data_IF_927656260759
#
_entry.id   IF_927656260759
#
_cell.length_a   1.000
_cell.length_b   1.000
_cell.length_c   1.000
_cell.angle_alpha   90.00
_cell.angle_beta   90.00
_cell.angle_gamma   90.00
#
_symmetry.space_group_name_H-M   'P 1'
#
loop_
_entity.id
_entity.type
_entity.pdbx_description
1 polymer ?
#
# COMPACT_ATOMS: atom_id res chain seq x y z
N UNK A 1 -22.58 15.19 14.22
CA UNK A 1 -21.37 15.22 14.28
C UNK A 1 -20.40 13.69 14.28
N UNK A 2 -20.24 12.81 14.34
CA UNK A 2 -19.61 12.15 14.70
C UNK A 2 -17.97 11.82 15.35
N UNK A 3 -17.74 11.15 16.47
CA UNK A 3 -16.52 10.91 16.84
C UNK A 3 -15.42 9.62 16.29
N UNK A 4 -14.85 10.20 15.45
CA UNK A 4 -13.72 8.48 14.91
C UNK A 4 -12.61 9.12 15.64
N UNK A 5 -11.86 7.49 16.14
CA UNK A 5 -11.38 7.51 16.65
C UNK A 5 -10.18 6.29 15.49
N UNK A 6 -9.40 6.19 14.40
CA UNK A 6 -8.46 6.13 13.77
C UNK A 6 -7.07 5.48 14.89
N UNK A 7 -7.50 4.24 14.73
CA UNK A 7 -6.17 3.55 15.58
C UNK A 7 -5.16 2.62 14.66
N UNK A 8 -3.78 3.62 14.31
CA UNK A 8 -2.37 3.13 13.86
C UNK A 8 -2.31 1.72 14.44
N UNK A 9 -1.34 0.86 13.10
CA UNK A 9 -0.15 -0.39 14.25
C UNK A 9 0.56 -0.01 14.92
N UNK A 10 1.04 1.51 15.80
CA UNK A 10 1.80 1.49 16.31
C UNK A 10 3.29 1.41 16.08
N UNK A 11 3.55 1.49 14.87
CA UNK A 11 5.16 0.93 14.04
C UNK A 11 5.58 2.32 13.45
N UNK A 12 4.90 2.71 12.49
CA UNK A 12 5.40 4.14 11.88
C UNK A 12 4.60 5.30 12.12
N UNK A 13 4.90 6.69 12.71
CA UNK A 13 3.96 7.80 12.80
C UNK A 13 2.52 8.30 11.43
N UNK A 14 1.60 9.01 11.56
CA UNK A 14 0.86 9.60 11.31
C UNK A 14 0.86 11.14 11.45
N UNK A 15 1.13 12.37 10.53
CA UNK A 15 1.86 12.25 9.30
C UNK A 15 2.73 10.75 8.75
N UNK A 16 2.84 10.58 7.66
CA UNK A 16 4.03 9.54 7.07
C UNK A 16 4.94 10.19 6.46
N UNK A 17 5.71 10.90 7.77
CA UNK A 17 7.47 11.25 7.70
C UNK A 17 8.25 10.58 7.33
N UNK A 18 8.15 9.16 7.61
CA UNK A 18 8.96 7.97 7.65
C UNK A 18 8.59 7.03 6.54
N UNK A 19 7.20 7.07 5.43
CA UNK A 19 6.57 6.61 4.86
C UNK A 19 5.78 5.53 5.34
N UNK A 20 5.56 4.53 4.32
CA UNK A 20 4.47 3.33 4.88
C UNK A 20 3.34 4.07 3.90
N UNK A 21 2.65 2.55 3.55
CA UNK A 21 1.07 2.76 2.90
C UNK A 21 0.02 3.58 3.20
N UNK A 22 0.06 2.38 4.77
CA UNK A 22 -1.31 2.55 5.24
C UNK A 22 -1.17 4.23 5.90
N UNK A 23 -0.14 4.54 6.19
CA UNK A 23 0.17 5.82 6.92
C UNK A 23 -0.10 7.35 6.55
N UNK A 24 0.48 7.04 4.84
CA UNK A 24 0.37 7.80 3.20
C UNK A 24 -1.71 7.88 3.50
N UNK A 25 -1.83 6.88 3.45
CA UNK A 25 -3.48 6.96 3.32
C UNK A 25 -4.46 7.81 4.14
N UNK A 26 -3.56 7.41 5.44
CA UNK A 26 -4.54 8.41 6.82
C UNK A 26 -3.89 9.75 6.81
N UNK A 27 -2.66 9.46 6.30
CA UNK A 27 -2.81 11.38 5.75
C UNK A 27 -3.39 11.67 4.77
N UNK A 28 -3.47 11.57 3.94
CA UNK A 28 -4.30 11.68 2.46
C UNK A 28 -5.70 11.95 3.50
N UNK A 29 -6.46 11.64 4.06
CA UNK A 29 -7.77 11.70 5.33
C UNK A 29 -7.07 12.61 5.91
N UNK A 30 -6.20 13.03 6.99
CA UNK A 30 -5.64 14.21 7.38
C UNK A 30 -6.06 15.52 6.42
N UNK A 31 -5.28 15.79 5.51
CA UNK A 31 -4.73 16.85 4.63
C UNK A 31 -6.39 17.03 4.15
N UNK A 32 -7.24 16.31 3.76
CA UNK A 32 -8.33 16.84 3.40
C UNK A 32 -9.36 16.74 4.14
N UNK A 33 -9.29 16.44 5.47
CA UNK A 33 -10.07 16.77 6.34
C UNK A 33 -10.97 18.09 6.67
N UNK A 34 -11.96 17.90 6.76
CA UNK A 34 -12.92 19.24 7.07
C UNK A 34 -14.28 18.72 8.21
N UNK A 35 -13.78 19.65 9.11
CA UNK A 35 -14.94 19.48 10.13
C UNK A 35 -16.44 19.85 9.70
N UNK A 36 -16.62 20.80 8.49
CA UNK A 36 -17.72 20.98 7.89
C UNK A 36 -18.66 19.32 7.56
N UNK A 37 -17.62 18.38 7.54
CA UNK A 37 -18.09 16.78 6.71
C UNK A 37 -18.72 16.61 8.26
N UNK A 38 -19.23 16.91 8.85
CA UNK A 38 -19.89 16.21 10.43
C UNK A 38 -19.17 15.30 11.01
N UNK A 39 -17.41 14.91 11.21
CA UNK A 39 -16.58 14.51 11.65
C UNK A 39 -15.96 15.39 12.59
N UNK A 40 -15.93 14.83 13.47
CA UNK A 40 -14.64 14.61 14.33
C UNK A 40 -13.37 13.83 14.49
N UNK A 41 -12.12 13.85 14.21
CA UNK A 41 -11.06 13.03 13.72
C UNK A 41 -10.46 12.89 15.00
N UNK A 42 -10.09 12.27 15.28
CA UNK A 42 -8.88 11.45 16.09
C UNK A 42 -8.00 10.77 15.86
N UNK A 43 -6.86 10.94 16.07
CA UNK A 43 -5.67 9.60 15.36
C UNK A 43 -5.01 9.38 16.03
N UNK A 44 -4.77 7.98 16.32
CA UNK A 44 -3.87 7.43 17.79
C UNK A 44 -2.54 7.02 16.83
N UNK A 45 -1.26 7.63 17.21
CA UNK A 45 -0.17 7.50 16.63
C UNK A 45 0.90 7.45 17.58
N UNK A 46 1.83 6.93 16.72
CA UNK A 46 3.61 6.71 17.42
C UNK A 46 4.20 8.12 17.30
N UNK A 47 4.55 8.74 18.57
CA UNK A 47 5.49 9.65 18.29
C UNK A 47 6.49 9.91 17.84
N UNK A 48 6.79 10.66 16.93
CA UNK A 48 8.00 10.90 16.05
C UNK A 48 8.07 12.75 15.66
N UNK A 49 8.96 12.90 16.23
CA UNK A 49 9.15 14.55 15.82
C UNK A 49 8.73 15.46 14.83
N UNK A 50 9.16 14.70 13.80
CA UNK A 50 8.81 15.09 12.11
C UNK A 50 7.40 15.37 12.12
N UNK A 51 6.70 14.00 12.61
CA UNK A 51 5.08 13.94 12.96
C UNK A 51 4.41 15.09 13.25
N UNK A 52 4.78 14.76 14.38
CA UNK A 52 4.19 16.23 15.58
C UNK A 52 4.62 17.81 14.97
N UNK A 53 5.60 17.96 14.11
CA UNK A 53 6.04 19.54 13.48
C UNK A 53 4.86 19.43 12.41
N UNK A 54 4.71 18.29 11.54
CA UNK A 54 3.96 18.08 10.41
C UNK A 54 2.47 18.15 10.96
N UNK A 55 2.27 17.43 12.25
CA UNK A 55 0.88 17.95 12.23
C UNK A 55 0.32 19.25 12.69
N UNK A 56 1.17 19.89 12.91
CA UNK A 56 0.63 21.39 13.40
C UNK A 56 0.33 22.12 11.91
N UNK A 57 -0.08 21.56 10.86
CA UNK A 57 -0.45 22.12 9.58
C UNK A 57 -1.82 21.45 9.36
N UNK A 58 -2.26 20.80 10.45
CA UNK A 58 -3.58 19.93 10.34
C UNK A 58 -4.03 20.57 12.58
N UNK A 59 -4.75 21.41 12.00
CA UNK A 59 -4.80 21.81 13.68
C UNK A 59 -6.25 21.39 13.99
N UNK A 60 -7.26 21.24 12.87
CA UNK A 60 -9.03 20.63 13.25
C UNK A 60 -8.63 19.02 13.37
N UNK A 61 -7.48 18.20 13.42
CA UNK A 61 -7.45 17.16 13.54
C UNK A 61 -6.87 16.95 14.60
N UNK A 62 -7.14 16.13 15.80
CA UNK A 62 -6.73 15.56 16.80
C UNK A 62 -5.60 14.49 17.36
N UNK A 63 -4.36 15.02 17.55
CA UNK A 63 -3.51 13.73 17.28
C UNK A 63 -3.13 13.23 18.81
N UNK A 64 -3.21 12.08 19.24
CA UNK A 64 -2.89 11.03 20.54
C UNK A 64 -1.91 10.57 20.45
N UNK A 65 -0.79 10.69 20.58
CA UNK A 65 0.36 10.27 20.40
C UNK A 65 1.51 9.29 21.69
N UNK A 66 1.85 8.19 21.18
CA UNK A 66 2.58 7.23 21.87
C UNK A 66 3.80 7.00 21.91
N UNK A 67 4.15 6.75 23.03
CA UNK A 67 6.44 6.84 22.51
C UNK A 67 6.65 5.36 22.88
N UNK A 68 6.17 4.68 21.95
CA UNK A 68 6.98 3.41 21.64
C UNK A 68 8.07 2.96 21.26
N UNK A 69 9.61 3.78 21.30
CA UNK A 69 10.82 4.11 20.68
C UNK A 69 11.62 4.29 21.83
N UNK A 70 11.60 4.18 22.89
CA UNK A 70 12.54 4.13 24.18
C UNK A 70 13.50 3.17 24.25
N UNK A 71 14.33 2.95 24.60
CA UNK A 71 15.31 2.06 25.43
C UNK A 71 14.75 1.09 26.20
N UNK A 72 14.00 0.81 27.06
CA UNK A 72 12.91 0.32 27.95
C UNK A 72 12.16 -0.65 26.72
N UNK A 73 11.54 -0.05 25.71
CA UNK A 73 10.72 -0.39 24.98
C UNK A 73 10.87 -1.69 24.25
N UNK A 74 12.14 -1.14 23.67
CA UNK A 74 13.14 -2.37 22.53
C UNK A 74 13.14 -3.39 23.01
N UNK A 75 13.61 -3.54 24.58
CA UNK A 75 13.77 -4.67 25.44
C UNK A 75 12.69 -5.24 25.64
N UNK A 76 11.62 -4.79 25.98
CA UNK A 76 10.25 -4.67 26.37
C UNK A 76 9.80 -5.78 25.12
N UNK A 77 9.97 -5.26 24.21
CA UNK A 77 9.36 -5.71 22.55
C UNK A 77 9.93 -7.13 22.33
N UNK A 78 11.73 -7.11 22.71
CA UNK A 78 12.58 -8.13 22.51
C UNK A 78 11.49 -9.35 23.70
N UNK A 79 11.27 -9.21 24.56
CA UNK A 79 10.43 -10.04 25.83
C UNK A 79 9.54 -10.75 25.54
N UNK A 80 8.83 -9.78 24.74
CA UNK A 80 7.15 -9.93 23.94
C UNK A 80 7.63 -10.85 22.79
N UNK A 81 8.50 -10.57 22.12
CA UNK A 81 8.59 -11.69 20.78
C UNK A 81 9.05 -12.95 21.15
N UNK A 82 9.49 -13.15 22.64
CA UNK A 82 10.41 -14.37 23.15
C UNK A 82 9.00 -14.91 23.24
N UNK A 83 8.30 -14.61 24.20
CA UNK A 83 7.13 -14.96 24.60
C UNK A 83 6.05 -15.82 23.83
N UNK A 84 5.86 -14.64 22.65
CA UNK A 84 4.81 -14.84 21.79
C UNK A 84 5.29 -16.39 20.79
N UNK A 85 6.54 -16.05 20.46
CA UNK A 85 7.12 -17.32 19.94
C UNK A 85 7.00 -18.92 21.05
N UNK A 86 7.26 -18.43 22.31
CA UNK A 86 7.36 -19.60 22.64
C UNK A 86 6.22 -20.60 23.63
N UNK A 87 5.05 -19.40 23.90
CA UNK A 87 3.91 -19.72 24.22
C UNK A 87 3.02 -19.29 23.77
N UNK A 88 2.86 -19.13 22.54
CA UNK A 88 1.40 -18.17 21.39
C UNK A 88 0.76 -17.48 22.16
N UNK A 89 0.88 -16.75 23.42
CA UNK A 89 0.37 -15.89 24.05
C UNK A 89 1.04 -14.31 23.55
N UNK A 90 -0.24 -13.28 23.57
CA UNK A 90 0.25 -11.96 23.68
C UNK A 90 0.44 -11.09 25.23
N UNK A 91 0.94 -10.62 25.53
CA UNK A 91 1.22 -10.26 26.92
C UNK A 91 1.42 -8.43 26.24
N UNK A 92 0.18 -8.08 26.88
CA UNK A 92 -0.63 -6.80 27.06
C UNK A 92 0.54 -5.76 26.96
N UNK A 93 1.01 -5.80 28.54
CA UNK A 93 1.79 -5.07 29.09
C UNK A 93 3.28 -5.19 28.43
N UNK A 94 3.49 -5.64 27.36
CA UNK A 94 4.27 -4.90 26.72
C UNK A 94 4.07 -4.84 24.97
N UNK A 95 3.02 -4.06 25.01
CA UNK A 95 2.15 -3.50 24.10
C UNK A 95 2.32 -2.00 24.34
N UNK A 96 3.33 -1.14 24.49
CA UNK A 96 2.86 -0.13 24.86
C UNK A 96 2.57 0.89 24.23
N UNK A 97 1.93 1.01 23.06
CA UNK A 97 1.11 2.01 22.22
C UNK A 97 -0.14 2.00 22.24
N UNK A 98 -0.89 0.38 22.60
CA UNK A 98 -1.75 0.23 23.02
C UNK A 98 -2.57 0.16 24.53
N UNK A 99 -1.33 0.18 25.32
CA UNK A 99 -1.64 0.48 26.21
C UNK A 99 -1.78 1.95 27.38
N UNK A 100 -1.14 3.14 26.07
CA UNK A 100 -1.32 4.29 26.18
C UNK A 100 -2.11 5.38 25.70
N UNK A 101 -2.98 4.44 24.54
CA UNK A 101 -4.34 4.88 24.21
C UNK A 101 -5.19 4.36 24.29
N UNK A 102 -5.32 3.40 25.79
CA UNK A 102 -6.48 2.71 26.63
C UNK A 102 -7.38 3.76 27.39
N UNK A 103 -6.57 4.46 28.35
CA UNK A 103 -7.29 5.30 29.02
C UNK A 103 -8.28 6.38 27.93
N UNK A 104 -7.62 6.60 27.14
CA UNK A 104 -8.23 8.05 26.24
C UNK A 104 -9.91 6.93 25.11
N UNK A 105 -9.30 5.97 25.25
CA UNK A 105 -10.47 5.21 24.38
C UNK A 105 -12.01 4.88 25.53
N UNK A 106 -11.02 4.23 26.26
CA UNK A 106 -12.10 4.03 27.84
C UNK A 106 -12.80 5.33 28.72
N UNK A 107 -12.29 6.52 28.41
CA UNK A 107 -12.92 7.80 29.54
C UNK A 107 -13.55 8.58 27.98
N UNK A 108 -13.20 8.33 26.67
CA UNK A 108 -14.03 9.13 25.97
C UNK A 108 -14.45 8.26 25.03
N UNK A 109 -16.02 9.03 24.48
CA UNK A 109 -17.21 8.15 23.65
C UNK A 109 -16.53 8.21 22.34
N UNK A 110 -16.26 7.35 21.31
CA UNK A 110 -16.27 7.54 19.78
C UNK A 110 -17.29 6.39 19.63
N UNK A 111 -17.86 7.19 18.18
CA UNK A 111 -19.61 6.49 17.75
C UNK A 111 -18.38 5.52 16.66
N UNK A 112 -17.17 5.55 16.54
CA UNK A 112 -16.50 4.50 15.67
C UNK A 112 -15.12 4.40 15.95
N UNK A 113 -14.50 3.04 16.29
CA UNK A 113 -12.84 3.10 16.20
C UNK A 113 -12.85 2.29 14.72
N UNK A 114 -11.32 2.83 14.42
CA UNK A 114 -11.07 1.92 12.78
C UNK A 114 -9.84 1.82 13.52
N UNK A 115 -9.50 0.42 13.17
CA UNK A 115 -8.34 0.01 13.02
C UNK A 115 -7.54 -0.56 12.17
N UNK A 116 -6.21 0.55 11.58
CA UNK A 116 -5.62 0.46 10.76
C UNK A 116 -4.28 -0.53 10.70
N UNK A 117 -4.51 -2.09 11.03
CA UNK A 117 -3.65 -3.53 11.24
C UNK A 117 -3.25 -2.58 12.76
N UNK A 118 -1.97 -3.80 13.02
CA UNK A 118 -1.52 -3.91 14.28
C UNK A 118 -1.88 -4.99 14.80
N UNK A 119 -2.07 -4.90 16.49
CA UNK A 119 -2.67 -6.08 17.02
C UNK A 119 -4.16 -5.89 17.17
N UNK A 120 -5.15 -6.38 16.81
CA UNK A 120 -6.59 -6.37 16.34
C UNK A 120 -6.87 -6.73 17.72
N UNK A 121 -6.67 -8.04 18.54
CA UNK A 121 -7.12 -8.40 19.69
C UNK A 121 -6.86 -7.66 21.06
N UNK A 122 -5.79 -6.38 20.43
CA UNK A 122 -5.41 -5.49 21.77
C UNK A 122 -6.38 -4.59 21.97
N UNK A 123 -6.77 -4.34 20.35
CA UNK A 123 -8.00 -2.85 20.63
C UNK A 123 -9.39 -3.97 21.04
N UNK A 124 -9.30 -4.84 20.42
CA UNK A 124 -10.98 -5.38 21.39
C UNK A 124 -10.49 -5.28 22.87
N UNK A 125 -9.73 -5.67 23.36
CA UNK A 125 -9.38 -5.78 24.80
C UNK A 125 -9.60 -4.86 25.17
N UNK A 126 -9.31 -3.52 24.55
CA UNK A 126 -9.09 -1.79 25.62
C UNK A 126 -10.61 -1.23 25.23
N UNK A 127 -11.04 -1.70 24.27
CA UNK A 127 -12.40 -1.07 23.98
C UNK A 127 -13.57 -1.58 24.23
N UNK A 128 -13.55 -2.85 24.92
CA UNK A 128 -14.25 -4.49 25.79
C UNK A 128 -15.85 -3.47 26.17
N UNK A 129 -15.83 -1.90 26.53
CA UNK A 129 -17.10 -1.44 26.64
C UNK A 129 -17.70 -0.42 25.43
N UNK A 130 -17.37 -1.14 24.35
CA UNK A 130 -17.57 -0.15 23.07
C UNK A 130 -18.55 -1.85 22.63
N UNK A 131 -19.67 -1.78 21.50
CA UNK A 131 -20.77 -2.34 20.85
C UNK A 131 -19.61 -2.63 19.77
N UNK A 132 -19.52 -4.08 19.07
CA UNK A 132 -18.69 -4.55 18.25
C UNK A 132 -19.30 -3.61 16.82
N UNK A 133 -20.89 -3.06 16.54
CA UNK A 133 -21.29 -2.07 15.73
C UNK A 133 -20.04 -1.20 15.96
N UNK A 134 -19.26 -0.62 16.74
CA UNK A 134 -18.53 0.73 16.92
C UNK A 134 -16.84 0.32 16.95
N UNK A 135 -16.87 -1.01 16.07
CA UNK A 135 -15.47 -1.26 15.92
C UNK A 135 -15.00 -1.85 14.18
N UNK A 136 -14.03 -0.94 13.82
CA UNK A 136 -13.98 -1.27 11.96
C UNK A 136 -12.60 -1.91 11.97
N UNK A 137 -12.99 -2.65 11.56
CA UNK A 137 -11.14 -3.67 11.04
C UNK A 137 -11.32 -3.28 9.55
N UNK A 138 -10.04 -2.69 9.22
CA UNK A 138 -9.29 -2.25 8.07
C UNK A 138 -8.40 -2.81 7.40
N UNK A 139 -8.61 -3.36 6.53
CA UNK A 139 -8.13 -5.20 5.32
C UNK A 139 -7.28 -4.36 4.64
N UNK A 140 -5.99 -4.06 4.72
CA UNK A 140 -4.93 -3.34 3.13
C UNK A 140 -4.10 -4.66 3.15
N UNK A 141 -4.36 -5.84 3.32
CA UNK A 141 -3.47 -7.07 3.16
C UNK A 141 -4.78 -8.23 2.87
N UNK A 142 -4.54 -8.74 2.37
CA UNK A 142 -4.97 -10.06 2.01
C UNK A 142 -4.69 -10.90 3.15
N UNK A 143 -5.92 -11.61 3.83
CA UNK A 143 -5.33 -12.49 5.27
C UNK A 143 -6.64 -13.01 5.96
N UNK A 144 -6.37 -13.94 6.24
CA UNK A 144 -7.38 -14.69 6.97
C UNK A 144 -7.40 -14.46 8.58
N UNK A 145 -8.38 -13.33 9.30
CA UNK A 145 -8.27 -13.15 10.63
C UNK A 145 -8.51 -14.69 11.32
N UNK A 146 -8.35 -14.37 12.58
CA UNK A 146 -8.63 -15.32 13.76
C UNK A 146 -10.20 -15.17 13.56
N UNK A 147 -10.57 -16.40 14.41
CA UNK A 147 -12.50 -16.46 14.64
C UNK A 147 -12.62 -15.32 15.70
N UNK A 148 -11.78 -15.44 16.77
CA UNK A 148 -11.63 -14.53 18.00
C UNK A 148 -11.97 -12.84 17.34
N UNK A 149 -11.08 -12.35 16.50
CA UNK A 149 -11.17 -11.30 15.90
C UNK A 149 -12.40 -10.79 15.13
N UNK A 150 -12.79 -11.62 14.58
CA UNK A 150 -13.72 -11.16 13.89
C UNK A 150 -15.18 -11.13 14.28
N UNK A 151 -15.16 -11.83 15.53
CA UNK A 151 -15.90 -11.53 16.55
C UNK A 151 -16.38 -10.08 17.27
N UNK A 152 -15.00 -9.64 17.28
CA UNK A 152 -15.25 -8.54 17.99
C UNK A 152 -15.36 -7.31 16.77
N UNK A 153 -15.12 -7.31 15.55
CA UNK A 153 -15.82 -6.09 15.12
C UNK A 153 -16.91 -6.53 14.44
N UNK A 154 -17.72 -5.71 14.68
CA UNK A 154 -19.33 -5.48 13.51
C UNK A 154 -19.06 -4.99 12.35
N UNK A 155 -17.88 -4.01 11.84
CA UNK A 155 -17.47 -3.86 10.28
C UNK A 155 -16.42 -4.06 9.97
N UNK A 156 -16.20 -4.24 8.74
CA UNK A 156 -14.72 -4.38 8.26
C UNK A 156 -14.70 -3.59 6.74
N UNK A 157 -14.00 -2.80 6.50
CA UNK A 157 -13.42 -1.91 5.37
C UNK A 157 -12.12 -2.94 4.37
N UNK A 158 -12.34 -3.41 3.21
CA UNK A 158 -11.84 -3.81 2.33
C UNK A 158 -10.80 -2.84 1.66
N UNK A 159 -9.98 -3.19 1.00
CA UNK A 159 -9.03 -1.89 -0.12
C UNK A 159 -9.16 -2.28 -1.23
N UNK A 160 -10.10 -3.56 -1.45
CA UNK A 160 -10.77 -4.27 -2.77
C UNK A 160 -11.71 -5.10 -2.84
N UNK A 161 -13.03 -5.56 -3.49
CA UNK A 161 -13.95 -6.45 -3.54
C UNK A 161 -13.14 -7.64 -3.23
N UNK A 162 -11.80 -8.40 -3.87
CA UNK A 162 -11.01 -8.99 -3.72
C UNK A 162 -10.76 -9.47 -2.35
N UNK A 163 -10.44 -8.42 -1.44
CA UNK A 163 -10.05 -8.50 -0.05
C UNK A 163 -11.29 -8.98 0.78
N UNK A 164 -12.97 -8.28 0.40
CA UNK A 164 -13.84 -8.78 0.91
C UNK A 164 -14.11 -9.93 0.37
N UNK A 165 -14.33 -10.30 -0.61
CA UNK A 165 -14.93 -11.68 -0.74
C UNK A 165 -13.88 -12.80 0.10
N UNK A 166 -12.24 -12.59 0.08
CA UNK A 166 -11.98 -13.46 0.55
C UNK A 166 -11.70 -13.56 2.04
N UNK A 167 -12.55 -12.29 2.83
CA UNK A 167 -12.42 -12.11 4.14
C UNK A 167 -14.11 -12.86 4.28
N UNK A 168 -15.09 -12.53 3.73
CA UNK A 168 -16.55 -12.90 3.79
C UNK A 168 -16.15 -14.41 3.44
N UNK A 169 -15.70 -15.43 2.86
CA UNK A 169 -15.62 -17.11 2.53
C UNK A 169 -14.52 -17.45 3.52
N UNK A 170 -13.65 -16.60 4.28
CA UNK A 170 -13.22 -17.04 5.38
C UNK A 170 -14.06 -17.00 7.05
N UNK A 171 -14.73 -16.24 7.12
CA UNK A 171 -15.58 -15.84 7.80
C UNK A 171 -16.69 -16.31 8.47
N UNK A 172 -17.00 -16.75 9.43
CA UNK A 172 -18.28 -17.95 9.98
C UNK A 172 -18.95 -16.93 10.75
N UNK A 173 -18.85 -15.84 10.87
CA UNK A 173 -19.57 -14.66 11.91
C UNK A 173 -19.84 -13.44 11.06
N UNK A 174 -21.32 -13.23 10.80
CA UNK A 174 -22.11 -12.31 10.09
C UNK A 174 -21.05 -10.73 10.91
N UNK A 175 -20.70 -10.33 9.63
CA UNK A 175 -20.02 -8.94 9.47
C UNK A 175 -20.13 -8.27 7.92
N UNK A 176 -20.48 -6.63 8.68
CA UNK A 176 -21.11 -5.87 7.58
C UNK A 176 -19.70 -5.45 6.60
N UNK A 177 -19.44 -5.54 5.76
CA UNK A 177 -18.12 -5.66 4.87
C UNK A 177 -18.37 -3.88 3.95
N UNK A 178 -17.52 -3.19 3.37
CA UNK A 178 -17.29 -2.34 2.79
C UNK A 178 -16.09 -2.09 2.02
N UNK A 179 -16.23 -1.72 0.74
CA UNK A 179 -14.28 -1.40 0.28
C UNK A 179 -14.59 0.18 0.21
N UNK A 180 -13.42 0.15 0.44
CA UNK A 180 -12.61 1.92 0.37
C UNK A 180 -11.27 1.95 -0.58
N UNK A 181 -11.16 2.08 -1.87
CA UNK A 181 -10.29 1.92 -2.74
C UNK A 181 -9.06 2.37 -2.42
N UNK A 182 -7.73 2.27 -1.96
CA UNK A 182 -6.32 3.08 -1.55
C UNK A 182 -6.78 4.12 -2.97
N UNK A 183 -6.22 5.08 -3.15
CA UNK A 183 -5.65 6.38 -3.62
C UNK A 183 -4.16 6.47 -3.45
N UNK A 184 -3.27 7.36 -4.45
CA UNK A 184 -2.00 8.43 -4.66
C UNK A 184 -2.30 9.45 -4.36
N UNK A 185 -1.06 10.52 -4.05
CA UNK A 185 -1.33 11.67 -4.68
C UNK A 185 -1.14 11.79 -6.10
N UNK A 186 -1.74 11.98 -7.01
CA UNK A 186 -1.62 11.92 -8.10
C UNK A 186 -0.92 12.64 -8.60
N UNK A 187 -0.31 14.18 -8.50
CA UNK A 187 0.13 15.23 -8.37
C UNK A 187 1.75 14.84 -8.23
N UNK A 188 2.06 14.27 -7.45
CA UNK A 188 2.92 13.93 -7.22
C UNK A 188 3.91 12.42 -8.04
N UNK A 189 2.71 12.10 -8.77
CA UNK A 189 3.35 11.11 -9.94
C UNK A 189 3.54 11.88 -11.14
N UNK A 190 2.04 12.61 -11.47
CA UNK A 190 2.15 13.24 -12.93
C UNK A 190 3.22 14.58 -13.03
N UNK A 191 4.36 13.77 -12.81
CA UNK A 191 5.60 15.24 -13.51
C UNK A 191 6.18 14.61 -14.92
N UNK A 192 6.62 15.74 -14.73
CA UNK A 192 7.20 15.44 -16.31
C UNK A 192 8.63 15.91 -16.10
N UNK A 193 9.68 15.30 -16.90
CA UNK A 193 11.02 15.83 -16.65
C UNK A 193 11.45 16.74 -18.52
N UNK A 194 12.83 17.61 -18.27
CA UNK A 194 12.99 17.77 -19.60
C UNK A 194 13.76 17.04 -20.14
N UNK A 195 13.66 17.14 -21.37
CA UNK A 195 14.55 16.12 -22.59
C UNK A 195 15.94 15.67 -22.06
N UNK A 196 16.55 17.17 -21.75
CA UNK A 196 17.85 16.52 -20.99
C UNK A 196 18.19 16.02 -20.11
N UNK A 197 17.31 16.36 -18.81
CA UNK A 197 17.14 15.09 -17.41
C UNK A 197 16.86 14.13 -17.98
N UNK A 198 16.13 13.58 -19.06
CA UNK A 198 15.83 12.18 -19.73
C UNK A 198 17.02 11.91 -20.12
N UNK A 199 17.61 12.52 -20.74
CA UNK A 199 19.24 12.16 -21.75
C UNK A 199 20.22 12.07 -20.46
N UNK A 200 20.17 13.19 -19.79
CA UNK A 200 21.05 12.71 -18.35
C UNK A 200 21.10 11.40 -17.67
N UNK A 201 19.42 10.96 -17.41
CA UNK A 201 19.53 9.82 -16.88
C UNK A 201 19.65 8.73 -17.76
N UNK A 202 19.53 8.54 -19.03
CA UNK A 202 19.27 7.42 -19.47
C UNK A 202 21.39 7.26 -19.97
N UNK A 203 21.24 8.16 -19.76
CA UNK A 203 23.31 8.57 -20.11
C UNK A 203 23.74 7.72 -18.34
N UNK A 204 23.36 8.06 -17.75
CA UNK A 204 23.79 7.97 -16.18
C UNK A 204 23.40 6.07 -15.87
N UNK A 205 22.30 5.67 -16.62
CA UNK A 205 21.79 4.60 -16.68
C UNK A 205 22.72 3.55 -17.65
N UNK A 206 23.53 3.86 -18.48
CA UNK A 206 23.97 3.26 -19.57
C UNK A 206 22.98 2.99 -20.82
N UNK A 207 21.99 3.70 -20.89
CA UNK A 207 20.81 3.24 -21.96
C UNK A 207 21.13 3.82 -23.23
N UNK A 208 21.26 3.58 -24.16
CA UNK A 208 21.02 4.22 -25.78
C UNK A 208 19.35 4.93 -25.77
N UNK A 209 19.76 5.40 -26.72
CA UNK A 209 18.81 6.49 -27.21
C UNK A 209 17.78 5.43 -27.85
N UNK A 210 17.67 4.61 -28.33
CA UNK A 210 17.21 3.40 -29.35
C UNK A 210 16.61 2.54 -27.92
N UNK A 211 17.09 2.31 -26.86
CA UNK A 211 16.81 1.42 -26.10
C UNK A 211 15.38 0.90 -25.60
N UNK A 212 14.50 0.30 -25.50
CA UNK A 212 13.39 0.14 -24.94
C UNK A 212 13.35 -0.36 -23.74
N UNK A 213 13.35 0.10 -22.44
CA UNK A 213 13.31 0.14 -21.24
C UNK A 213 11.96 -0.10 -20.76
N UNK A 214 11.68 -1.70 -19.87
CA UNK A 214 10.92 -2.16 -19.58
C UNK A 214 11.05 -1.74 -17.48
N UNK A 215 10.39 -1.00 -17.25
CA UNK A 215 10.40 -0.67 -15.95
C UNK A 215 9.48 -1.96 -14.97
N UNK A 216 10.81 -1.87 -13.50
CA UNK A 216 9.91 -2.63 -12.42
C UNK A 216 10.30 -2.00 -10.96
N UNK A 217 8.92 -1.72 -10.44
CA UNK A 217 9.20 -0.69 -9.43
C UNK A 217 8.63 -1.59 -8.30
N UNK A 218 9.82 -2.18 -6.89
CA UNK A 218 9.10 -2.57 -5.89
C UNK A 218 10.19 -3.28 -4.87
N UNK A 219 9.86 -3.95 -4.22
CA UNK A 219 11.14 -4.67 -3.44
C UNK A 219 11.20 -5.86 -4.02
N UNK A 220 12.22 -6.35 -3.87
CA UNK A 220 13.08 -7.58 -4.86
C UNK A 220 12.78 -8.80 -3.72
N UNK A 221 11.63 -9.34 -3.77
CA UNK A 221 10.92 -10.69 -2.77
C UNK A 221 10.67 -11.55 -3.90
N UNK A 222 10.74 -12.98 -3.88
CA UNK A 222 9.96 -13.75 -4.37
C UNK A 222 8.65 -13.26 -4.97
N UNK A 223 7.79 -13.42 -4.32
CA UNK A 223 6.04 -12.80 -4.11
C UNK A 223 6.50 -12.00 -5.37
N UNK A 224 6.44 -10.89 -5.21
CA UNK A 224 7.20 -9.40 -6.55
C UNK A 224 7.38 -10.10 -7.50
N UNK A 225 7.95 -11.11 -8.12
CA UNK A 225 7.73 -12.02 -9.47
C UNK A 225 9.19 -11.35 -10.54
N UNK A 226 9.98 -10.32 -9.60
CA UNK A 226 11.30 -9.54 -10.55
C UNK A 226 12.06 -10.93 -11.22
N UNK A 227 12.50 -12.12 -10.66
CA UNK A 227 12.87 -13.52 -11.23
C UNK A 227 12.86 -13.46 -12.70
N UNK A 228 11.07 -13.72 -13.02
CA UNK A 228 10.00 -14.33 -13.43
C UNK A 228 10.32 -13.16 -15.27
N UNK A 229 10.21 -11.66 -14.48
CA UNK A 229 10.47 -10.93 -15.67
C UNK A 229 12.12 -10.32 -16.38
N UNK A 230 12.91 -10.74 -14.99
CA UNK A 230 14.37 -10.89 -15.88
C UNK A 230 14.29 -11.93 -16.80
N UNK A 231 13.75 -13.17 -16.58
CA UNK A 231 13.74 -14.54 -17.44
C UNK A 231 13.54 -13.73 -18.80
N UNK A 232 11.93 -13.14 -18.61
CA UNK A 232 11.04 -12.86 -20.21
C UNK A 232 12.05 -12.19 -20.69
N UNK A 233 12.47 -10.90 -20.17
CA UNK A 233 13.22 -10.13 -20.61
C UNK A 233 14.83 -10.60 -21.76
N UNK A 234 15.02 -11.30 -20.61
CA UNK A 234 16.66 -12.53 -21.21
C UNK A 234 16.24 -13.27 -22.46
N UNK A 235 14.92 -13.98 -22.33
CA UNK A 235 14.92 -14.97 -23.30
C UNK A 235 14.38 -14.20 -24.55
N UNK A 236 14.37 -12.85 -24.80
CA UNK A 236 14.14 -11.87 -25.67
C UNK A 236 15.30 -11.82 -26.84
N UNK A 237 15.31 -12.40 -27.61
CA UNK A 237 16.53 -12.00 -28.74
C UNK A 237 16.34 -10.52 -29.40
N UNK A 238 16.38 -9.40 -28.84
CA UNK A 238 16.69 -8.41 -28.76
C UNK A 238 17.72 -7.68 -28.34
N UNK A 239 18.74 -7.16 -28.20
CA UNK A 239 19.65 -6.61 -27.21
C UNK A 239 18.95 -4.85 -26.56
N UNK A 240 18.32 -4.30 -27.39
CA UNK A 240 17.64 -2.94 -27.19
C UNK A 240 16.29 -3.25 -26.20
N UNK A 241 16.22 -4.25 -25.85
CA UNK A 241 14.93 -4.43 -24.96
C UNK A 241 16.45 -4.52 -23.43
N UNK A 242 15.80 -3.38 -22.53
CA UNK A 242 16.59 -3.36 -21.42
C UNK A 242 15.44 -3.21 -19.99
N UNK A 243 16.12 -3.72 -18.68
CA UNK A 243 15.40 -3.89 -17.71
C UNK A 243 15.62 -2.95 -16.41
N UNK A 244 14.84 -1.84 -16.12
CA UNK A 244 15.41 -1.20 -15.11
C UNK A 244 14.49 -1.87 -14.25
N UNK A 245 14.97 -1.96 -12.64
CA UNK A 245 14.68 -2.23 -11.36
C UNK A 245 14.83 -0.90 -10.67
N UNK A 246 14.11 -0.96 -10.15
CA UNK A 246 13.84 0.17 -8.98
C UNK A 246 13.56 -0.05 -7.74
N UNK A 247 14.31 -0.03 -6.67
CA UNK A 247 14.06 -0.77 -5.27
C UNK A 247 14.74 -1.95 -4.79
N UNK A 248 14.72 -2.78 -4.04
CA UNK A 248 15.57 -3.20 -2.81
C UNK A 248 14.37 -4.15 -1.84
N UNK A 249 15.31 -5.33 -0.98
CA UNK A 249 14.31 -6.36 -0.41
C UNK A 249 14.15 -5.46 0.92
N UNK A 250 15.11 -4.68 1.17
CA UNK A 250 15.06 -4.20 2.80
C UNK A 250 14.90 -2.77 2.85
N UNK A 251 14.64 -2.00 2.05
CA UNK A 251 14.83 -0.35 2.03
C UNK A 251 16.40 0.25 1.95
N UNK A 252 16.98 -0.55 1.70
CA UNK A 252 18.29 0.07 1.88
C UNK A 252 19.11 -0.16 2.79
N UNK A 253 18.41 -0.91 3.28
CA UNK A 253 19.46 -2.12 4.86
C UNK A 253 20.35 -3.38 4.01
N UNK A 254 21.86 -3.33 4.60
CA UNK A 254 22.62 -4.44 3.50
C UNK A 254 22.43 -6.01 3.87
N UNK A 255 21.35 -6.17 4.70
CA UNK A 255 20.90 -7.68 4.52
C UNK A 255 20.47 -7.88 2.92
N UNK A 256 21.20 -9.19 2.28
CA UNK A 256 20.99 -9.21 0.82
C UNK A 256 20.34 -10.36 1.45
N UNK A 257 18.42 -11.15 1.41
CA UNK A 257 18.36 -12.22 1.38
C UNK A 257 18.88 -13.14 0.10
N UNK A 258 18.28 -14.78 0.74
CA UNK A 258 18.67 -15.44 -0.87
C UNK A 258 18.55 -15.04 -1.98
N UNK A 259 17.02 -14.88 -1.69
CA UNK A 259 16.35 -14.31 -3.11
C UNK A 259 17.15 -12.88 -4.21
N UNK A 260 17.52 -12.21 -3.11
CA UNK A 260 18.00 -11.06 -3.72
C UNK A 260 19.51 -11.46 -4.55
N UNK A 261 20.92 -12.16 -3.60
CA UNK A 261 21.54 -12.51 -3.61
C UNK A 261 21.27 -13.13 -5.37
N UNK A 262 20.73 -13.80 -5.58
CA UNK A 262 20.23 -14.90 -6.74
C UNK A 262 19.47 -13.42 -7.48
N UNK A 263 18.17 -12.25 -7.61
CA UNK A 263 18.49 -11.59 -8.35
C UNK A 263 19.99 -10.90 -8.50
N UNK A 264 20.53 -10.50 -8.11
CA UNK A 264 22.22 -9.95 -7.94
C UNK A 264 22.81 -10.42 -8.93
N UNK A 265 22.78 -11.90 -8.36
CA UNK A 265 23.63 -12.92 -10.14
C UNK A 265 23.34 -12.56 -10.87
N UNK A 266 22.46 -12.75 -11.33
CA UNK A 266 21.52 -12.90 -12.65
C UNK A 266 21.48 -11.50 -13.50
N UNK A 267 21.63 -10.43 -12.28
CA UNK A 267 21.81 -9.02 -13.16
C UNK A 267 23.22 -8.55 -13.02
N UNK A 268 24.32 -9.12 -12.59
CA UNK A 268 25.62 -9.39 -12.80
C UNK A 268 26.05 -9.99 -14.21
N UNK A 269 25.72 -10.73 -14.27
CA UNK A 269 25.56 -11.66 -15.47
C UNK A 269 25.21 -10.98 -16.72
N UNK A 270 24.49 -10.37 -16.65
CA UNK A 270 23.76 -9.20 -17.95
C UNK A 270 23.69 -8.14 -17.79
N UNK A 271 24.79 -7.46 -17.21
CA UNK A 271 24.60 -5.84 -17.14
C UNK A 271 24.30 -5.33 -18.24
N UNK A 272 24.20 -5.38 -19.78
CA UNK A 272 24.09 -5.10 -21.11
C UNK A 272 22.51 -4.78 -20.45
N UNK A 273 21.67 -5.45 -20.44
CA UNK A 273 20.12 -5.91 -20.44
C UNK A 273 19.45 -5.76 -19.17
N UNK A 274 20.29 -5.53 -17.90
CA UNK A 274 19.76 -5.70 -16.62
C UNK A 274 19.71 -4.71 -15.39
N UNK A 275 19.62 -3.40 -15.04
CA UNK A 275 19.93 -2.61 -15.01
C UNK A 275 19.04 -2.67 -13.13
N UNK A 276 19.72 -2.33 -12.17
CA UNK A 276 19.17 -2.24 -10.85
C UNK A 276 19.51 -0.48 -10.59
N UNK A 277 18.84 0.28 -9.50
CA UNK A 277 19.45 0.91 -8.80
C UNK A 277 19.82 1.23 -7.93
N UNK A 278 18.87 0.08 -7.18
CA UNK A 278 18.77 -0.05 -5.56
C UNK A 278 17.81 0.41 -5.41
N UNK A 279 17.69 0.92 -3.91
CA UNK A 279 16.15 1.87 -2.99
C UNK A 279 16.83 3.37 -3.72
N UNK A 280 15.48 3.83 -4.04
CA UNK A 280 15.61 4.79 -4.21
C UNK A 280 14.15 5.61 -3.21
N UNK A 281 14.21 6.58 -2.93
CA UNK A 281 13.15 7.42 -2.23
C UNK A 281 12.09 7.62 -2.94
N UNK A 282 10.69 7.34 -2.73
CA UNK A 282 9.41 7.44 -3.38
C UNK A 282 9.36 8.65 -3.94
N UNK A 283 9.97 10.13 -3.71
CA UNK A 283 9.82 11.13 -4.05
C UNK A 283 10.58 11.80 -5.50
N UNK A 284 11.76 10.33 -5.75
CA UNK A 284 12.46 10.51 -7.07
C UNK A 284 11.81 9.25 -7.95
N UNK A 285 11.43 8.62 -7.87
CA UNK A 285 10.65 7.20 -8.75
C UNK A 285 10.49 7.92 -9.58
N UNK A 286 9.64 8.53 -9.80
CA UNK A 286 9.28 9.51 -11.40
C UNK A 286 10.13 9.73 -12.23
N UNK A 287 11.47 10.00 -11.69
CA UNK A 287 12.27 10.29 -12.46
C UNK A 287 12.78 8.89 -13.43
N UNK A 288 12.83 7.88 -12.94
CA UNK A 288 12.98 6.72 -13.88
C UNK A 288 12.06 5.87 -14.39
N UNK A 289 10.50 6.23 -14.07
CA UNK A 289 9.46 6.72 -14.95
C UNK A 289 9.55 7.07 -15.98
N UNK A 290 10.20 8.38 -15.92
CA UNK A 290 9.79 9.19 -17.22
C UNK A 290 11.04 8.84 -18.20
N UNK A 291 12.00 7.81 -18.27
CA UNK A 291 13.03 6.68 -18.67
C UNK A 291 12.53 5.65 -19.30
N UNK A 292 11.59 5.17 -18.71
CA UNK A 292 10.86 3.72 -19.47
C UNK A 292 9.77 3.92 -20.34
N UNK A 293 9.48 3.08 -21.14
CA UNK A 293 8.61 2.88 -22.09
C UNK A 293 6.84 2.08 -21.58
N UNK A 294 7.42 1.16 -20.49
CA UNK A 294 6.33 0.17 -20.13
C UNK A 294 6.91 -0.02 -18.94
N UNK A 295 5.84 -0.23 -17.99
CA UNK A 295 6.10 -1.05 -16.61
C UNK A 295 5.40 -2.24 -16.21
N UNK A 296 6.19 -2.63 -15.78
CA UNK A 296 5.66 -4.72 -15.31
C UNK A 296 5.44 -4.93 -13.94
N UNK A 297 4.36 -5.40 -13.82
CA UNK A 297 4.57 -5.82 -11.98
C UNK A 297 3.92 -7.23 -12.27
N UNK A 298 4.86 -7.89 -12.17
CA UNK A 298 4.69 -9.23 -11.88
C UNK A 298 4.38 -10.27 -10.72
N UNK A 299 3.76 -9.47 -10.33
CA UNK A 299 3.40 -10.23 -9.17
C UNK A 299 2.48 -12.34 -8.78
N UNK A 300 3.39 -12.56 -8.11
CA UNK A 300 3.24 -14.25 -8.20
C UNK A 300 2.13 -14.17 -7.04
N UNK A 301 1.55 -13.46 -6.25
CA UNK A 301 0.71 -13.81 -5.15
C UNK A 301 -0.37 -12.82 -5.71
N UNK A 302 -1.03 -12.76 -4.15
CA UNK A 302 -2.45 -12.17 -4.38
C UNK A 302 -2.69 -10.96 -3.95
N UNK A 303 -2.05 -10.02 -4.66
CA UNK A 303 -2.24 -8.38 -4.10
C UNK A 303 -3.40 -8.15 -3.55
N UNK A 304 -3.75 -7.21 -2.28
CA UNK A 304 -4.58 -6.42 -1.88
C UNK A 304 -5.43 -5.28 -2.59
N UNK A 305 -4.42 -4.73 -3.14
CA UNK A 305 -4.15 -3.40 -4.14
C UNK A 305 -3.09 -3.16 -5.05
N UNK A 306 -2.01 -2.83 -4.96
CA UNK A 306 -1.18 -3.10 -5.70
C UNK A 306 -0.83 -1.13 -6.01
N UNK A 307 -0.87 -0.65 -4.83
CA UNK A 307 -0.72 0.92 -5.27
C UNK A 307 0.21 1.25 -6.06
N UNK A 308 1.39 0.21 -6.74
CA UNK A 308 2.51 0.91 -7.75
C UNK A 308 2.25 1.01 -8.79
N UNK A 309 0.47 0.23 -9.50
CA UNK A 309 -0.08 -0.13 -10.79
C UNK A 309 -0.63 1.43 -10.86
N UNK A 310 -1.14 2.21 -9.23
CA UNK A 310 -1.93 3.96 -9.50
C UNK A 310 -0.45 4.88 -10.07
N UNK A 311 0.28 4.11 -9.28
CA UNK A 311 1.81 5.52 -9.51
C UNK A 311 2.54 5.15 -10.61
N UNK A 312 2.09 4.07 -11.39
CA UNK A 312 2.26 4.25 -13.04
C UNK A 312 1.08 4.77 -13.93
N UNK A 313 -0.19 4.45 -13.49
CA UNK A 313 -1.17 5.25 -14.31
C UNK A 313 -1.02 6.79 -14.16
N UNK A 314 -0.81 7.22 -12.71
CA UNK A 314 -0.38 8.24 -12.87
C UNK A 314 0.87 9.26 -13.49
N UNK A 315 1.61 8.01 -13.94
CA UNK A 315 3.09 8.78 -14.57
C UNK A 315 2.90 8.55 -16.00
N UNK A 316 1.54 7.93 -16.31
CA UNK A 316 0.85 7.82 -17.59
C UNK A 316 2.30 6.69 -18.73
N UNK A 317 2.44 5.55 -17.86
CA UNK A 317 3.42 4.15 -18.26
C UNK A 317 2.25 3.69 -18.64
N UNK A 318 2.36 2.65 -19.86
CA UNK A 318 1.21 1.77 -20.36
C UNK A 318 2.26 0.67 -19.27
N UNK A 319 1.46 -0.71 -18.75
CA UNK A 319 1.66 -1.25 -17.70
C UNK A 319 1.41 -2.34 -18.51
N UNK A 320 1.98 -3.77 -17.57
CA UNK A 320 1.63 -5.11 -17.78
C UNK A 320 1.69 -5.66 -16.42
N UNK A 321 0.47 -6.25 -16.06
CA UNK A 321 0.64 -6.83 -14.61
C UNK A 321 -0.19 -7.98 -14.73
N UNK A 322 0.11 -9.09 -14.03
CA UNK A 322 -0.39 -10.40 -13.34
C UNK A 322 -1.93 -10.54 -12.97
N UNK A 323 -2.72 -11.36 -13.13
CA UNK A 323 -4.28 -11.44 -12.89
C UNK A 323 -3.69 -11.99 -11.14
N UNK A 324 -3.73 -11.00 -10.26
CA UNK A 324 -3.40 -10.83 -9.02
C UNK A 324 -4.11 -10.16 -7.92
N UNK A 325 -5.24 -11.02 -7.76
CA UNK A 325 -5.99 -10.61 -6.56
C UNK A 325 -6.83 -9.41 -6.99
N UNK A 326 -6.55 -8.59 -5.43
CA UNK A 326 -7.23 -6.66 -6.09
C UNK A 326 -6.53 -6.02 -7.03
N UNK A 327 -5.67 -6.00 -7.21
CA UNK A 327 -4.64 -5.21 -8.20
C UNK A 327 -5.12 -5.27 -9.70
N UNK A 328 -6.34 -5.95 -10.25
CA UNK A 328 -6.75 -5.73 -11.12
C UNK A 328 -7.72 -5.22 -11.39
N UNK A 329 -8.57 -5.09 -10.31
CA UNK A 329 -9.36 -4.07 -9.74
C UNK A 329 -9.10 -2.74 -9.83
N UNK A 330 -8.20 -1.76 -10.06
CA UNK A 330 -7.46 -0.82 -10.09
C UNK A 330 -6.91 -0.33 -11.36
N UNK A 331 -7.04 -1.44 -12.19
CA UNK A 331 -6.73 -1.09 -13.68
C UNK A 331 -7.56 -0.93 -14.69
N UNK A 332 -7.07 -0.42 -16.09
CA UNK A 332 -8.03 -0.34 -17.04
C UNK A 332 -7.75 -0.85 -18.59
N UNK A 333 -8.46 -2.18 -18.68
CA UNK A 333 -8.29 -2.67 -19.94
C UNK A 333 -8.10 -2.17 -20.73
N UNK A 334 -7.90 -0.85 -21.22
CA UNK A 334 -7.35 -0.61 -22.19
C UNK A 334 -6.02 0.59 -22.00
N UNK A 335 -5.86 0.38 -21.26
CA UNK A 335 -4.61 1.09 -20.67
C UNK A 335 -3.37 0.43 -19.63
N UNK A 336 -3.86 -0.94 -19.32
CA UNK A 336 -3.18 -2.29 -18.92
C UNK A 336 -3.11 -3.49 -19.69
N UNK A 337 -2.19 -4.13 -19.93
CA UNK A 337 -2.30 -5.69 -20.15
C UNK A 337 -2.25 -6.23 -18.89
N UNK A 338 -2.98 -7.33 -18.71
CA UNK A 338 -3.56 -8.66 -17.89
C UNK A 338 -2.84 -9.75 -18.15
N UNK A 339 -1.59 -9.96 -17.51
CA UNK A 339 -1.05 -11.76 -18.12
C UNK A 339 -1.40 -12.76 -16.85
N UNK A 340 -1.56 -13.77 -17.20
CA UNK A 340 -2.33 -15.27 -16.46
C UNK A 340 -0.16 -15.70 -15.78
N UNK A 341 -0.31 -15.97 -14.22
CA UNK A 341 0.69 -16.63 -13.75
C UNK A 341 0.79 -17.72 -14.54
N UNK A 342 0.14 -18.58 -14.77
CA UNK A 342 0.60 -19.71 -15.27
C UNK A 342 1.37 -19.35 -17.05
N UNK A 343 2.33 -19.78 -16.95
CA UNK A 343 3.31 -19.63 -18.18
C UNK A 343 4.23 -17.95 -17.91
N UNK A 344 4.51 -17.30 -16.69
CA UNK A 344 4.58 -16.15 -16.43
C UNK A 344 5.33 -15.55 -17.38
N UNK A 345 6.23 -16.26 -18.21
CA UNK A 345 8.01 -15.47 -18.43
C UNK A 345 7.32 -15.70 -19.82
N UNK A 346 6.79 -16.99 -20.80
CA UNK A 346 6.39 -16.62 -22.04
C UNK A 346 5.25 -15.74 -21.93
N UNK A 347 4.25 -15.21 -21.11
CA UNK A 347 3.18 -14.18 -21.34
C UNK A 347 3.84 -12.58 -21.36
N UNK A 348 4.55 -12.73 -19.84
CA UNK A 348 5.81 -11.00 -19.97
C UNK A 348 6.04 -11.15 -21.12
N UNK A 349 6.89 -11.97 -21.66
CA UNK A 349 7.58 -11.88 -22.83
C UNK A 349 6.85 -11.13 -23.84
N UNK A 350 5.73 -12.17 -24.48
CA UNK A 350 4.74 -11.68 -25.33
C UNK A 350 4.56 -10.23 -25.58
N UNK A 351 3.94 -10.02 -24.05
CA UNK A 351 3.14 -8.56 -24.21
C UNK A 351 4.53 -7.51 -23.91
N UNK A 352 5.82 -7.34 -23.74
CA UNK A 352 6.61 -6.98 -24.08
C UNK A 352 6.82 -6.60 -25.32
N UNK A 353 6.89 -7.40 -26.01
CA UNK A 353 7.19 -7.17 -27.97
C UNK A 353 6.14 -6.92 -28.18
N UNK A 354 4.98 -7.16 -28.14
CA UNK A 354 3.62 -6.24 -28.48
C UNK A 354 3.80 -5.14 -28.21
N UNK A 355 4.18 -4.68 -27.08
CA UNK A 355 4.11 -2.79 -27.00
C UNK A 355 5.34 -2.03 -27.29
N UNK A 356 6.66 -3.33 -27.34
CA UNK A 356 7.39 -2.62 -28.51
C UNK A 356 7.35 -2.08 -29.43
N UNK A 357 6.72 -3.50 -31.16
CA UNK A 357 6.18 -3.18 -31.79
C UNK A 357 4.88 -1.91 -32.30
N UNK A 358 4.51 -2.12 -31.15
CA UNK A 358 3.09 -1.15 -31.23
C UNK A 358 2.99 0.20 -30.26
N UNK A 359 3.92 1.20 -31.11
CA UNK A 359 3.95 2.75 -30.38
C UNK A 359 2.61 3.40 -30.12
N UNK A 360 2.02 3.17 -31.20
CA UNK A 360 0.61 3.42 -31.14
C UNK A 360 -0.06 3.49 -30.01
N UNK A 361 -0.26 2.22 -29.99
CA UNK A 361 -0.80 1.43 -28.58
C UNK A 361 -0.64 2.30 -27.50
N UNK A 362 0.66 2.20 -27.26
CA UNK A 362 1.34 2.42 -25.74
C UNK A 362 0.89 3.92 -25.80
N UNK A 363 1.00 4.72 -27.15
CA UNK A 363 0.43 5.87 -26.66
C UNK A 363 -0.74 6.02 -26.02
N UNK A 364 -1.47 5.74 -26.38
CA UNK A 364 -3.11 5.18 -26.19
C UNK A 364 -3.47 5.06 -24.98
N UNK A 365 -2.45 3.82 -24.51
CA UNK A 365 -2.54 3.27 -22.89
C UNK A 365 -1.84 4.68 -22.29
N UNK A 366 -1.02 5.02 -22.32
CA UNK A 366 -0.89 6.66 -21.74
C UNK A 366 -1.47 7.60 -21.45
N UNK A 367 -2.51 7.88 -22.63
CA UNK A 367 -3.08 8.68 -22.47
C UNK A 367 -4.67 8.29 -20.86
N UNK A 368 -5.16 6.79 -21.27
CA UNK A 368 -5.95 6.34 -20.66
C UNK A 368 -5.80 6.12 -19.44
N UNK A 369 -4.27 6.30 -19.19
CA UNK A 369 -3.71 5.64 -17.45
C UNK A 369 -3.99 7.01 -16.99
N UNK A 370 -3.41 7.97 -17.80
CA UNK A 370 -3.39 9.88 -16.96
C UNK A 370 -4.50 9.80 -16.52
N UNK A 371 -6.10 9.63 -17.07
CA UNK A 371 -6.99 9.75 -16.98
C UNK A 371 -7.59 9.09 -15.93
N UNK A 372 -7.40 7.75 -15.77
CA UNK A 372 -8.50 7.15 -14.97
C UNK A 372 -7.68 7.40 -13.62
N UNK A 373 -6.21 7.45 -13.72
CA UNK A 373 -5.41 7.59 -12.20
C UNK A 373 -6.47 8.70 -11.58
N UNK A 374 -6.74 9.89 -11.96
CA UNK A 374 -7.56 11.01 -11.34
C UNK A 374 -8.75 10.62 -10.42
N UNK A 375 -9.24 9.18 -10.90
CA UNK A 375 -10.47 8.84 -10.03
C UNK A 375 -9.30 7.63 -8.45
N UNK A 376 -8.56 7.84 -8.56
CA UNK A 376 -7.91 7.65 -7.16
C UNK A 376 -6.84 8.66 -6.27
N UNK A 377 -7.44 9.38 -6.60
CA UNK A 377 -6.77 10.72 -5.80
C UNK A 377 -7.37 10.77 -5.03
N UNK A 378 -6.48 11.71 -3.95
CA UNK A 378 -6.45 12.02 -2.41
C UNK A 378 -8.14 12.18 -1.63
N UNK A 379 -8.48 13.34 -2.87
CA UNK A 379 -9.82 14.40 -2.55
C UNK A 379 -10.73 13.27 -2.85
N UNK A 380 -10.55 11.84 -3.79
CA UNK A 380 -11.58 10.94 -3.79
C UNK A 380 -11.37 9.88 -2.80
N UNK A 381 -10.49 9.67 -2.34
CA UNK A 381 -10.56 9.02 -1.43
C UNK A 381 -11.14 9.48 -0.01
N UNK A 382 -10.59 10.84 0.19
CA UNK A 382 -11.61 11.00 1.44
C UNK A 382 -13.23 11.41 1.44
N UNK A 383 -13.58 11.64 0.11
CA UNK A 383 -14.84 11.94 0.05
C UNK A 383 -15.44 10.56 0.27
N UNK A 384 -15.05 9.38 -0.54
CA UNK A 384 -15.38 8.14 -0.35
C UNK A 384 -15.06 7.44 1.35
N UNK A 385 -14.14 7.68 2.07
CA UNK A 385 -13.99 7.31 3.54
C UNK A 385 -15.28 8.08 4.07
N UNK A 386 -15.29 9.31 3.64
CA UNK A 386 -16.59 10.19 4.63
C UNK A 386 -17.99 9.37 4.33
N UNK A 387 -18.18 8.99 2.83
CA UNK A 387 -19.01 8.67 2.25
C UNK A 387 -19.11 6.65 2.70
N UNK A 388 -18.42 6.14 3.38
CA UNK A 388 -18.30 4.92 4.14
C UNK A 388 -18.33 4.91 5.80
N UNK A 389 -18.11 5.93 6.22
CA UNK A 389 -18.08 6.05 7.45
C UNK A 389 -19.91 6.68 7.88
N UNK A 390 -20.50 7.02 6.93
CA UNK A 390 -21.95 7.40 7.02
C UNK A 390 -22.78 6.28 7.05
N UNK A 391 -22.22 5.42 5.30
CA UNK A 391 -23.17 4.20 5.48
C UNK A 391 -23.27 3.42 6.84
N UNK A 392 -22.10 3.02 7.12
CA UNK A 392 -21.83 2.31 8.71
C UNK A 392 -22.21 3.18 9.68
N UNK A 393 -22.69 4.29 10.10
CA UNK A 393 -23.29 4.96 10.65
C UNK A 393 -25.00 4.76 11.10
N UNK A 394 -25.57 4.88 9.16
CA UNK A 394 -26.66 4.13 8.95
C UNK A 394 -27.06 3.36 9.29
N UNK A 395 -26.23 2.39 9.06
CA UNK A 395 -26.70 0.52 9.38
C UNK A 395 -26.32 0.38 10.78
N UNK A 396 -25.29 0.96 11.69
CA UNK A 396 -25.60 1.26 12.91
C UNK A 396 -26.76 1.56 13.63
N UNK A 397 -27.28 3.05 13.31
CA UNK A 397 -28.90 3.34 13.37
C UNK A 397 -30.36 2.34 13.30
N UNK A 398 -30.00 1.46 12.23
CA UNK A 398 -30.94 0.65 11.76
C UNK A 398 -30.93 -0.56 12.94
N UNK A 399 -29.82 -1.59 13.24
CA UNK A 399 -29.54 -2.22 14.03
C UNK A 399 -29.89 -1.94 15.45
N UNK A 400 -29.90 -0.49 15.77
CA UNK A 400 -29.98 -0.18 17.39
C UNK A 400 -32.02 -0.78 16.64
N UNK A 401 -32.12 0.26 15.93
CA UNK A 401 -33.56 0.59 15.80
C UNK A 401 -34.34 -0.89 15.72
N UNK A 402 -33.82 -1.72 15.11
CA UNK A 402 -34.31 -3.37 14.83
C UNK A 402 -34.46 -4.24 16.10
N UNK A 403 -34.03 -3.84 17.28
CA UNK A 403 -33.83 -4.55 18.33
C UNK A 403 -34.74 -3.57 19.44
#
# INVERSE_FOLDING_TARGET
MYNIGIIMGGVMPVPAVCGGAIETLITSIVKKYSKKDGLRLTIFSVYHKEAVEAAKKYPEVRFVWTHTNTFQNLAKHAVFLAVRKLTGKTIRAFQRHYNEIAPVIQNEKFDLLIVEGGDEQAVIDIAKDYRREQLVFHAHIHFIPKEEVVKGFGHMIGVSEFVVREYEKACKYPVNTHVLKNAIDVDKFDRTISEEERKKIRKKLGLQEDDFVVLYVGRLIQVKGILELMQAVLSIDDKHIKLLGVGSANFGKWAFSPYEKKVKRLSEQNKDRIIFTGYVDNAEVYKYAAVADIQCVPSLWEEAAGLVVLEAMAEGIPTIVTNSGGMVEYVNENATLIVERENIITNLKREICYLKEHPGVRKQMSEIARMQSKKYDEAFYYKNFVETIDGIMDENREIKNGN
#
